data_IF_785290954758
#
_entry.id   IF_785290954758
#
_cell.length_a   1.000
_cell.length_b   1.000
_cell.length_c   1.000
_cell.angle_alpha   90.00
_cell.angle_beta   90.00
_cell.angle_gamma   90.00
#
_symmetry.space_group_name_H-M   'P 1'
#
loop_
_entity.id
_entity.type
_entity.pdbx_description
1 polymer ?
#
# COMPACT_ATOMS: atom_id res chain seq x y z
N UNK A 1 15.31 3.84 -6.68
CA UNK A 1 14.39 4.40 -8.04
C UNK A 1 14.29 4.12 -9.26
N UNK A 2 15.29 2.27 -9.19
CA UNK A 2 16.06 2.26 -10.51
C UNK A 2 15.29 1.31 -12.06
N UNK A 3 14.23 1.70 -12.01
CA UNK A 3 13.51 0.36 -13.13
C UNK A 3 11.78 0.35 -12.67
N UNK A 4 11.81 0.59 -13.94
CA UNK A 4 9.92 0.19 -13.76
C UNK A 4 9.11 1.45 -13.32
N UNK A 5 8.13 1.50 -13.19
CA UNK A 5 6.92 2.58 -12.29
C UNK A 5 8.01 3.59 -11.45
N UNK A 6 8.77 3.22 -10.26
CA UNK A 6 9.94 3.83 -9.39
C UNK A 6 10.76 5.12 -10.36
N UNK A 7 11.20 4.18 -11.32
CA UNK A 7 12.04 5.21 -12.52
C UNK A 7 11.06 6.51 -13.13
N UNK A 8 10.19 6.14 -13.36
CA UNK A 8 8.87 7.11 -13.88
C UNK A 8 8.29 7.88 -13.07
N UNK A 9 8.07 7.53 -11.54
CA UNK A 9 7.52 8.20 -10.05
C UNK A 9 8.50 9.50 -10.02
N UNK A 10 10.13 8.68 -9.98
CA UNK A 10 11.22 9.55 -9.73
C UNK A 10 11.56 10.92 -10.75
N UNK A 11 11.05 10.43 -11.95
CA UNK A 11 11.41 11.45 -12.86
C UNK A 11 10.30 12.38 -12.83
N UNK A 12 9.22 12.03 -12.68
CA UNK A 12 8.05 13.28 -12.08
C UNK A 12 8.67 14.48 -10.79
N UNK A 13 8.95 13.86 -10.15
CA UNK A 13 9.25 14.71 -9.28
C UNK A 13 11.23 15.78 -9.47
N UNK A 14 11.48 15.49 -10.46
CA UNK A 14 12.88 16.29 -10.80
C UNK A 14 12.37 17.74 -11.31
N UNK A 15 12.55 18.43 -10.81
CA UNK A 15 12.56 19.99 -10.91
C UNK A 15 13.54 20.55 -11.81
N UNK A 16 13.65 22.25 -12.24
CA UNK A 16 14.14 22.75 -12.99
C UNK A 16 15.52 22.69 -12.81
N UNK A 17 15.90 22.59 -11.75
CA UNK A 17 16.93 22.73 -11.16
C UNK A 17 17.54 21.31 -10.01
N UNK A 18 16.97 20.21 -10.34
CA UNK A 18 17.30 19.42 -9.72
C UNK A 18 17.38 18.12 -11.13
N UNK A 19 18.08 17.06 -10.74
CA UNK A 19 18.09 16.03 -11.42
C UNK A 19 17.86 14.33 -11.29
N UNK A 20 17.49 13.30 -11.76
CA UNK A 20 17.18 12.25 -11.21
C UNK A 20 18.18 11.76 -10.02
N UNK A 21 19.47 11.92 -9.86
CA UNK A 21 19.94 11.47 -8.71
C UNK A 21 20.09 12.36 -8.13
N UNK A 22 19.63 13.80 -7.97
CA UNK A 22 19.63 15.17 -6.78
C UNK A 22 17.86 14.10 -6.23
N UNK A 23 16.89 13.81 -6.96
CA UNK A 23 15.54 13.10 -6.32
C UNK A 23 16.14 11.65 -5.52
N UNK A 24 16.74 10.87 -6.06
CA UNK A 24 17.18 9.41 -5.69
C UNK A 24 17.64 9.41 -4.24
N UNK A 25 18.98 10.76 -4.27
CA UNK A 25 19.88 11.07 -3.32
C UNK A 25 19.21 11.55 -1.79
N UNK A 26 18.01 12.49 -2.65
CA UNK A 26 16.92 12.96 -1.39
C UNK A 26 16.15 12.16 -0.98
N UNK A 27 15.85 10.78 -1.37
CA UNK A 27 14.81 9.81 -1.02
C UNK A 27 15.33 9.01 0.09
N UNK A 28 16.54 8.35 -0.43
CA UNK A 28 17.79 7.96 0.60
C UNK A 28 18.04 8.57 1.83
N UNK A 29 18.13 9.53 2.12
CA UNK A 29 18.71 10.71 2.89
C UNK A 29 17.45 10.55 3.66
N UNK A 30 16.06 10.74 3.22
CA UNK A 30 15.08 10.80 3.86
C UNK A 30 14.50 9.40 4.48
N UNK A 31 14.91 8.13 3.89
CA UNK A 31 14.88 6.55 4.75
C UNK A 31 15.76 6.41 5.22
N UNK A 32 17.40 7.74 5.69
CA UNK A 32 18.84 7.02 6.44
C UNK A 32 19.03 6.04 6.05
N UNK A 33 18.23 5.50 4.48
CA UNK A 33 19.52 4.38 4.08
C UNK A 33 18.28 3.05 3.84
N UNK A 34 18.31 1.88 4.58
CA UNK A 34 17.71 0.84 5.14
C UNK A 34 16.55 0.78 5.23
N UNK A 35 15.84 0.22 4.57
CA UNK A 35 14.12 -0.02 5.38
C UNK A 35 13.61 -1.65 5.07
N UNK A 36 13.27 -2.04 5.92
CA UNK A 36 12.98 -3.35 5.47
C UNK A 36 11.82 -3.35 4.95
N UNK A 37 10.97 -4.69 3.80
CA UNK A 37 10.14 -4.58 3.01
C UNK A 37 9.03 -4.75 4.06
N UNK A 38 7.85 -3.96 3.73
CA UNK A 38 6.24 -3.57 4.23
C UNK A 38 6.76 -2.42 5.55
N UNK A 39 7.80 -1.63 5.51
CA UNK A 39 7.91 -0.52 6.08
C UNK A 39 7.94 0.96 5.49
N UNK A 40 6.54 1.76 5.60
CA UNK A 40 6.37 2.25 4.69
C UNK A 40 6.86 3.91 5.62
N UNK A 41 7.49 4.78 4.11
CA UNK A 41 7.75 6.55 4.89
C UNK A 41 7.57 7.07 3.83
N UNK A 42 6.85 8.16 4.74
CA UNK A 42 5.92 9.66 4.13
C UNK A 42 7.53 10.21 3.68
N UNK A 43 7.72 10.59 2.73
CA UNK A 43 8.67 11.58 2.49
C UNK A 43 8.30 12.82 2.00
N UNK A 44 8.22 13.94 2.51
CA UNK A 44 7.92 15.11 2.02
C UNK A 44 9.11 15.58 1.49
N UNK A 45 9.15 16.39 0.10
CA UNK A 45 9.63 17.41 -0.58
C UNK A 45 9.96 19.04 -0.26
N UNK A 46 10.03 19.15 -0.09
CA UNK A 46 10.39 21.03 -0.76
C UNK A 46 10.20 21.65 -2.03
N UNK A 47 9.27 22.71 -2.10
CA UNK A 47 8.81 23.33 -2.95
C UNK A 47 10.09 23.44 -3.96
N UNK A 48 10.67 24.12 -3.73
CA UNK A 48 12.29 24.85 -4.21
C UNK A 48 13.11 23.67 -5.18
N UNK A 49 13.12 22.20 -4.37
CA UNK A 49 13.79 21.03 -4.93
C UNK A 49 13.12 20.80 -6.36
N UNK A 50 11.60 20.32 -5.90
CA UNK A 50 10.86 20.22 -6.71
C UNK A 50 9.91 20.90 -7.86
N UNK A 51 10.50 22.21 -8.06
CA UNK A 51 9.96 23.54 -8.76
C UNK A 51 10.38 23.22 -9.80
N UNK A 52 9.09 23.22 -10.50
CA UNK A 52 8.91 22.96 -12.39
C UNK A 52 8.54 21.61 -12.64
N UNK A 53 8.72 20.62 -11.62
CA UNK A 53 8.58 19.31 -11.74
C UNK A 53 7.05 18.89 -11.72
N UNK A 54 6.60 18.11 -12.61
CA UNK A 54 5.36 17.31 -12.92
C UNK A 54 4.48 17.24 -11.66
N UNK A 55 5.24 16.80 -10.73
CA UNK A 55 4.56 16.56 -9.67
C UNK A 55 3.80 17.88 -8.73
N UNK A 56 4.89 18.67 -8.55
CA UNK A 56 4.69 19.86 -7.97
C UNK A 56 3.48 20.68 -9.21
N UNK A 57 3.50 21.15 -10.42
CA UNK A 57 2.91 22.09 -11.10
C UNK A 57 1.68 21.10 -11.53
N UNK A 58 1.73 19.81 -12.00
CA UNK A 58 0.57 19.46 -12.86
C UNK A 58 -0.63 18.25 -11.52
N UNK A 59 0.07 18.19 -10.07
CA UNK A 59 -0.46 16.73 -9.47
C UNK A 59 -0.44 17.62 -7.95
N UNK A 60 0.06 18.96 -7.50
CA UNK A 60 0.06 19.77 -6.45
C UNK A 60 0.43 18.78 -5.63
N UNK A 61 1.70 17.50 -5.56
CA UNK A 61 1.65 16.36 -4.97
C UNK A 61 3.22 16.77 -4.36
N UNK A 62 3.71 16.76 -3.41
CA UNK A 62 4.88 17.00 -2.40
C UNK A 62 4.71 16.06 -2.02
N UNK A 63 4.44 14.71 -1.76
CA UNK A 63 4.22 13.60 -0.79
C UNK A 63 4.89 12.33 -1.73
N UNK A 64 5.57 11.64 -1.14
CA UNK A 64 5.82 10.31 -1.81
C UNK A 64 5.92 9.20 -1.02
N UNK A 65 5.11 8.37 -0.61
CA UNK A 65 5.46 7.24 0.38
C UNK A 65 6.32 6.08 -0.28
N UNK A 66 7.36 5.83 0.52
CA UNK A 66 8.30 4.62 -0.23
C UNK A 66 8.00 3.63 1.24
N UNK A 67 7.59 2.80 0.07
CA UNK A 67 7.32 1.49 0.69
C UNK A 67 8.18 0.12 -0.31
N UNK A 68 9.36 -0.19 0.84
CA UNK A 68 10.12 -1.23 0.41
C UNK A 68 9.06 -2.50 -0.06
N UNK A 69 9.06 -3.01 -0.93
CA UNK A 69 8.12 -4.75 -1.21
C UNK A 69 9.27 -5.86 -1.64
N UNK A 70 10.81 -5.51 -1.50
CA UNK A 70 11.63 -6.15 -1.76
C UNK A 70 13.18 -5.72 -1.35
N UNK A 71 14.27 -6.77 -0.72
CA UNK A 71 15.44 -5.71 -0.26
C UNK A 71 16.22 -5.94 -1.41
N UNK A 72 16.40 -6.41 -2.18
CA UNK A 72 17.10 -6.06 -3.51
C UNK A 72 15.80 -6.44 -5.07
N UNK A 73 16.21 -6.38 -6.25
CA UNK A 73 15.19 -6.66 -7.09
C UNK A 73 15.38 -8.24 -7.32
N UNK A 74 14.27 -9.06 -6.99
CA UNK A 74 14.34 -10.45 -7.07
C UNK A 74 12.92 -10.68 -7.78
N UNK A 75 12.81 -12.29 -7.86
CA UNK A 75 11.68 -12.68 -8.77
C UNK A 75 11.13 -12.84 -7.04
N UNK A 76 9.80 -12.61 -6.56
CA UNK A 76 9.32 -13.09 -5.95
C UNK A 76 8.83 -14.45 -5.66
N UNK A 77 9.37 -16.03 -5.34
CA UNK A 77 9.15 -16.77 -5.61
C UNK A 77 7.47 -17.42 -5.43
N UNK A 78 6.96 -17.85 -6.24
CA UNK A 78 5.69 -18.50 -6.53
C UNK A 78 4.37 -17.95 -5.02
N UNK A 79 3.70 -17.14 -5.40
CA UNK A 79 2.20 -17.15 -4.74
C UNK A 79 2.28 -17.86 -3.83
N UNK A 80 3.19 -17.94 -2.58
CA UNK A 80 2.98 -18.53 -1.06
C UNK A 80 2.03 -17.63 -0.54
N UNK A 81 0.87 -18.14 -0.19
CA UNK A 81 0.25 -17.73 1.37
C UNK A 81 0.74 -16.41 1.74
N UNK A 82 2.01 -16.24 2.48
CA UNK A 82 3.42 -15.37 2.80
C UNK A 82 3.60 -14.25 1.86
N UNK A 83 3.53 -14.24 0.55
CA UNK A 83 3.55 -13.53 -0.33
C UNK A 83 2.04 -12.58 -0.05
N UNK A 84 1.07 -13.79 -0.44
CA UNK A 84 -0.33 -13.23 -0.29
C UNK A 84 -0.37 -12.36 0.99
N UNK A 85 0.07 -12.57 2.12
CA UNK A 85 -0.14 -11.65 3.69
C UNK A 85 0.83 -10.88 3.71
N UNK A 86 1.64 -10.91 2.93
CA UNK A 86 2.97 -9.74 2.73
C UNK A 86 2.32 -8.54 1.84
N UNK A 87 1.61 -8.93 0.74
CA UNK A 87 1.16 -7.76 0.21
C UNK A 87 -0.14 -6.58 0.15
N UNK A 88 -0.99 -7.91 1.12
CA UNK A 88 -2.25 -7.47 1.91
C UNK A 88 -1.52 -6.10 3.03
N UNK A 89 -0.40 -6.50 3.68
CA UNK A 89 0.39 -5.76 4.82
C UNK A 89 1.04 -4.53 4.59
N UNK A 90 1.55 -4.44 2.98
CA UNK A 90 1.84 -3.42 2.47
C UNK A 90 1.23 -2.22 1.97
N UNK A 91 0.10 -3.06 1.44
CA UNK A 91 -0.99 -1.96 0.98
C UNK A 91 -1.54 -1.32 2.33
N UNK A 92 -1.68 -2.34 3.47
CA UNK A 92 -2.24 -1.72 4.91
C UNK A 92 -1.49 -0.59 5.20
N UNK A 93 -0.47 -1.08 5.28
CA UNK A 93 0.52 0.35 5.61
C UNK A 93 0.90 0.68 4.80
N UNK A 94 0.78 1.42 3.45
CA UNK A 94 0.81 2.47 2.90
C UNK A 94 -0.88 3.30 3.15
N UNK A 95 -1.91 2.87 3.68
CA UNK A 95 -2.85 3.18 3.87
C UNK A 95 -3.13 3.53 4.93
N UNK A 96 -2.22 3.15 6.02
CA UNK A 96 -2.46 3.49 7.31
C UNK A 96 -1.16 4.49 7.63
N UNK A 97 0.25 5.39 6.85
CA UNK A 97 0.63 5.94 6.74
C UNK A 97 -0.29 7.46 6.83
N UNK A 98 -1.39 7.46 5.96
CA UNK A 98 -1.93 8.61 5.28
C UNK A 98 -2.32 9.53 6.45
N UNK A 99 -2.37 10.47 6.26
CA UNK A 99 -3.11 11.98 6.76
C UNK A 99 -4.56 12.59 6.71
N UNK A 100 -5.15 13.25 7.13
CA UNK A 100 -6.20 13.72 6.51
C UNK A 100 -6.22 14.78 5.47
N UNK A 101 -4.76 15.36 5.10
CA UNK A 101 -4.39 16.34 4.34
C UNK A 101 -4.46 15.94 3.00
N UNK A 102 -4.41 14.44 2.64
CA UNK A 102 -3.96 13.91 1.56
C UNK A 102 -5.35 13.54 0.98
N UNK A 103 -5.67 14.24 -0.71
CA UNK A 103 -6.99 14.03 -1.18
C UNK A 103 -7.26 13.10 -1.85
N UNK A 104 -5.66 12.63 -2.62
CA UNK A 104 -5.53 11.47 -3.71
C UNK A 104 -4.31 10.59 -3.13
N UNK A 105 -4.55 9.28 -3.36
CA UNK A 105 -3.14 8.26 -3.15
C UNK A 105 -3.11 7.14 -4.22
N UNK A 106 -2.17 7.56 -5.27
CA UNK A 106 -1.85 6.68 -6.88
C UNK A 106 -0.90 5.86 -5.66
N UNK A 107 -1.37 4.12 -5.99
CA UNK A 107 -0.92 2.99 -5.60
C UNK A 107 -0.98 1.95 -7.51
N UNK A 108 0.36 1.81 -7.31
CA UNK A 108 0.94 1.10 -8.30
C UNK A 108 0.73 -0.66 -8.20
N UNK A 109 0.61 -1.23 -8.85
CA UNK A 109 0.61 -2.89 -8.75
C UNK A 109 2.32 -3.33 -8.15
N UNK A 110 2.11 -3.36 -6.87
CA UNK A 110 3.06 -4.04 -6.05
C UNK A 110 3.55 -5.22 -6.61
N UNK A 111 4.44 -5.42 -6.36
CA UNK A 111 5.55 -6.37 -7.18
C UNK A 111 5.29 -7.34 -8.01
N UNK A 112 4.97 -6.58 -9.19
CA UNK A 112 4.35 -6.96 -10.18
C UNK A 112 5.63 -6.70 -11.37
N UNK A 113 6.50 -5.79 -11.39
CA UNK A 113 7.33 -5.51 -12.00
C UNK A 113 8.77 -6.65 -11.93
N UNK A 114 9.63 -6.05 -11.14
CA UNK A 114 10.64 -7.02 -10.85
C UNK A 114 10.39 -8.61 -10.47
N UNK A 115 9.56 -8.46 -9.53
CA UNK A 115 9.19 -9.73 -8.80
C UNK A 115 8.14 -10.59 -9.86
N UNK A 116 7.74 -9.89 -10.83
CA UNK A 116 6.92 -10.80 -11.51
C UNK A 116 5.78 -11.56 -10.68
N UNK A 117 4.65 -10.92 -9.83
CA UNK A 117 3.78 -11.62 -9.00
C UNK A 117 2.46 -11.76 -10.26
N UNK A 118 2.02 -12.35 -10.13
CA UNK A 118 0.27 -12.54 -10.81
C UNK A 118 -0.20 -11.19 -10.43
N UNK A 119 -0.68 -10.72 -11.61
CA UNK A 119 -1.50 -9.74 -11.65
C UNK A 119 -2.84 -9.59 -10.80
N UNK A 120 -3.51 -10.51 -11.39
CA UNK A 120 -5.12 -10.81 -10.67
C UNK A 120 -4.88 -11.16 -9.12
N UNK A 121 -3.48 -12.05 -8.29
CA UNK A 121 -3.70 -11.94 -7.21
C UNK A 121 -3.05 -10.74 -6.34
N UNK A 122 -2.25 -10.29 -7.34
CA UNK A 122 -2.18 -8.41 -6.95
C UNK A 122 -3.08 -7.58 -6.74
N UNK A 123 -3.91 -7.87 -8.07
CA UNK A 123 -5.28 -6.77 -7.71
C UNK A 123 -5.91 -7.15 -6.95
N UNK A 124 -6.10 -8.10 -6.58
CA UNK A 124 -7.94 -8.87 -6.09
C UNK A 124 -7.15 -8.50 -4.32
N UNK A 125 -6.04 -8.68 -3.76
CA UNK A 125 -5.01 -8.71 -2.39
C UNK A 125 -5.55 -6.96 -2.39
N UNK A 126 -4.48 -6.31 -2.97
CA UNK A 126 -5.01 -4.16 -3.00
C UNK A 126 -6.09 -4.01 -2.76
N UNK A 127 -7.28 -4.65 -3.45
CA UNK A 127 -8.48 -3.89 -3.41
C UNK A 127 -8.95 -4.45 -2.45
N UNK A 128 -8.95 -5.83 -1.71
CA UNK A 128 -9.47 -5.80 -0.45
C UNK A 128 -8.77 -5.32 0.65
N UNK A 129 -7.49 -5.14 0.85
CA UNK A 129 -7.16 -3.83 1.49
C UNK A 129 -7.39 -2.77 1.46
N UNK A 130 -7.62 -2.41 0.65
CA UNK A 130 -8.46 -1.13 0.21
C UNK A 130 -9.32 -0.91 0.76
N UNK A 131 -10.38 -1.89 0.21
CA UNK A 131 -11.75 -1.91 0.88
C UNK A 131 -12.28 -1.87 2.20
N UNK A 132 -11.43 -2.86 3.00
CA UNK A 132 -11.56 -3.81 4.20
C UNK A 132 -11.07 -1.61 4.70
N UNK A 133 -10.26 -1.26 5.08
CA UNK A 133 -9.77 -0.10 5.20
C UNK A 133 -10.65 1.27 5.31
N UNK A 134 -10.79 0.90 4.25
CA UNK A 134 -12.21 2.50 4.10
C UNK A 134 -13.53 1.91 4.31
N UNK A 135 -13.95 0.72 4.57
CA UNK A 135 -15.27 0.27 4.45
C UNK A 135 -15.70 1.19 5.98
N UNK A 136 -16.99 2.16 5.68
CA UNK A 136 -17.24 3.03 7.12
C UNK A 136 -18.47 2.14 8.19
N UNK A 137 -18.84 1.33 7.71
CA UNK A 137 -19.65 0.22 8.09
C UNK A 137 -19.44 -0.47 9.36
N UNK A 138 -18.11 -0.78 9.17
CA UNK A 138 -17.35 -1.74 10.15
C UNK A 138 -16.26 -0.63 11.04
N UNK A 139 -16.99 -1.20 12.02
CA UNK A 139 -16.09 -0.83 13.59
C UNK A 139 -14.69 -1.57 13.15
N UNK A 140 -13.13 -0.46 13.90
CA UNK A 140 -11.74 -1.68 13.40
C UNK A 140 -11.93 -2.97 14.00
N UNK A 141 -12.49 -3.66 15.12
CA UNK A 141 -12.73 -4.81 15.46
C UNK A 141 -13.40 -5.95 14.39
N UNK A 142 -13.98 -5.49 13.63
CA UNK A 142 -14.94 -5.91 12.58
C UNK A 142 -14.32 -6.32 11.32
N UNK A 143 -12.86 -4.96 11.15
CA UNK A 143 -12.20 -4.78 10.11
C UNK A 143 -11.19 -6.08 10.50
N UNK A 144 -10.62 -5.50 11.65
CA UNK A 144 -9.69 -6.91 12.05
C UNK A 144 -10.02 -8.43 11.62
N UNK A 145 -11.59 -9.06 12.15
CA UNK A 145 -11.56 -10.04 11.76
C UNK A 145 -12.09 -10.41 10.02
N UNK A 146 -12.41 -9.68 9.74
CA UNK A 146 -12.20 -9.55 8.23
C UNK A 146 -10.97 -9.66 7.03
N UNK A 147 -10.21 -9.05 8.06
CA UNK A 147 -8.95 -8.94 7.25
C UNK A 147 -8.04 -10.49 7.70
N UNK A 148 -8.14 -11.06 8.90
CA UNK A 148 -7.77 -12.50 9.04
C UNK A 148 -8.89 -13.43 8.28
N UNK A 149 -10.02 -13.17 8.46
CA UNK A 149 -10.50 -14.14 7.03
C UNK A 149 -10.14 -14.56 6.09
N UNK A 150 -9.65 -12.63 5.14
CA UNK A 150 -9.11 -12.95 3.52
C UNK A 150 -7.78 -13.40 3.51
N UNK A 151 -7.06 -13.44 4.98
CA UNK A 151 -6.01 -13.90 4.79
C UNK A 151 -5.62 -15.42 4.82
N UNK A 152 -6.94 -16.28 5.24
CA UNK A 152 -7.21 -17.55 5.68
C UNK A 152 -6.51 -17.90 7.09
N UNK A 153 -6.06 -16.84 7.82
CA UNK A 153 -5.83 -17.18 9.52
C UNK A 153 -6.85 -17.25 10.19
N UNK A 154 -6.46 -18.23 11.36
CA UNK A 154 -7.75 -18.10 12.23
C UNK A 154 -7.29 -17.21 13.78
N UNK A 155 -8.49 -16.06 13.79
CA UNK A 155 -8.54 -15.04 14.43
C UNK A 155 -8.60 -15.27 16.11
N UNK A 156 -9.40 -16.72 16.18
CA UNK A 156 -9.82 -17.24 17.51
C UNK A 156 -8.45 -18.04 18.48
N UNK A 157 -7.37 -17.93 17.59
CA UNK A 157 -5.92 -18.10 18.43
C UNK A 157 -5.57 -16.80 19.11
N UNK A 158 -5.85 -16.07 18.78
CA UNK A 158 -5.56 -14.38 19.51
C UNK A 158 -6.45 -14.76 21.02
N UNK A 159 -7.04 -15.20 21.14
CA UNK A 159 -8.00 -15.59 22.71
C UNK A 159 -8.06 -13.96 22.53
N UNK A 160 -8.48 -13.37 21.84
CA UNK A 160 -9.20 -12.21 22.88
C UNK A 160 -10.47 -11.47 22.49
N UNK A 161 -11.62 -12.06 24.11
CA UNK A 161 -12.76 -12.45 23.82
C UNK A 161 -13.69 -11.37 22.97
N UNK A 162 -13.33 -9.64 23.23
CA UNK A 162 -14.25 -9.25 22.45
C UNK A 162 -13.85 -9.23 20.26
N UNK A 163 -13.08 -10.22 20.20
CA UNK A 163 -13.01 -10.29 18.89
C UNK A 163 -13.53 -12.02 18.16
N UNK A 164 -13.86 -12.38 19.34
CA UNK A 164 -14.89 -13.23 19.42
C UNK A 164 -16.57 -13.23 19.32
N UNK A 165 -16.70 -12.49 19.88
CA UNK A 165 -17.91 -12.15 19.81
C UNK A 165 -18.76 -11.97 18.65
N UNK A 166 -17.09 -11.21 17.78
CA UNK A 166 -18.21 -10.63 15.93
C UNK A 166 -17.58 -11.87 14.72
N UNK A 167 -18.40 -12.99 15.27
CA UNK A 167 -18.78 -13.55 14.18
C UNK A 167 -19.23 -13.39 13.14
N UNK A 168 -18.95 -12.51 12.21
CA UNK A 168 -19.32 -11.83 10.80
C UNK A 168 -20.18 -13.47 10.23
N UNK A 169 -20.64 -13.85 9.38
CA UNK A 169 -20.84 -14.61 8.32
C UNK A 169 -20.41 -14.68 7.07
N UNK A 170 -19.73 -13.41 6.46
CA UNK A 170 -19.44 -12.90 5.20
C UNK A 170 -17.48 -13.46 5.32
N UNK A 171 -17.11 -14.05 4.27
CA UNK A 171 -15.93 -14.36 3.82
C UNK A 171 -15.44 -14.03 2.78
N UNK A 172 -14.63 -12.92 2.95
CA UNK A 172 -13.97 -12.42 1.66
C UNK A 172 -13.12 -12.74 0.99
N UNK A 173 -12.84 -14.49 1.13
CA UNK A 173 -12.26 -15.22 0.63
C UNK A 173 -13.18 -15.53 -1.04
N UNK A 174 -14.02 -15.61 -0.46
CA UNK A 174 -15.16 -16.09 -1.94
C UNK A 174 -15.74 -15.20 -2.67
N UNK A 175 -15.38 -13.71 -2.38
CA UNK A 175 -15.70 -12.84 -3.66
C UNK A 175 -15.84 -11.15 -2.37
N UNK A 176 -15.19 -10.17 -3.10
CA UNK A 176 -15.32 -9.04 -2.52
C UNK A 176 -16.01 -8.01 -2.81
N UNK A 177 -17.40 -8.29 -3.91
CA UNK A 177 -18.33 -8.30 -3.76
C UNK A 177 -19.48 -7.96 -2.82
N UNK A 178 -19.72 -8.59 -1.91
CA UNK A 178 -20.13 -8.72 -0.85
C UNK A 178 -19.44 -8.34 0.43
N UNK A 179 -18.37 -7.89 0.18
CA UNK A 179 -17.90 -6.54 1.25
C UNK A 179 -18.27 -5.17 0.35
N UNK A 180 -19.10 -4.69 -0.11
CA UNK A 180 -19.70 -3.56 -0.79
C UNK A 180 -21.21 -3.62 -0.72
N UNK A 181 -21.93 -4.97 -0.29
CA UNK A 181 -23.07 -5.12 -1.37
C UNK A 181 -23.83 -4.92 0.58
N UNK A 182 -23.46 -4.54 1.64
CA UNK A 182 -23.70 -4.09 2.69
C UNK A 182 -23.73 -2.17 3.02
N UNK A 183 -23.36 -1.45 1.59
CA UNK A 183 -22.91 -0.53 1.78
C UNK A 183 -24.11 0.23 1.55
N UNK A 184 -25.84 -0.22 1.19
CA UNK A 184 -26.85 0.03 0.43
C UNK A 184 -27.45 0.68 2.04
N UNK A 185 -27.48 1.19 2.45
CA UNK A 185 -28.79 1.74 3.48
C UNK A 185 -28.41 2.63 4.29
N UNK A 186 -28.19 4.48 3.28
CA UNK A 186 -28.75 5.24 4.62
C UNK A 186 -28.70 6.28 3.29
#
# INVERSE_FOLDING_TARGET
MGGGIDMAIRDCFVGVNSSAETVQNYVLNKLQYYKPPGSPTVIHFDDEMIRGSIALESWNCRQLIHLPTMRVPEKIRETSKEFHKSLFDWTWNALSVLTNKVDALVIPGLGTGFGAAPLDICANTMVAAIAIHYAKDFTPMEKTVLIYKFLGEDYRKLDIPTLLDHNLDYDPSQGLDQLFAHTTTQ
#
